data_IF_110394859704
#
_entry.id   IF_110394859704
#
_cell.length_a   1.000
_cell.length_b   1.000
_cell.length_c   1.000
_cell.angle_alpha   90.00
_cell.angle_beta   90.00
_cell.angle_gamma   90.00
#
_symmetry.space_group_name_H-M   'P 1'
#
loop_
_entity.id
_entity.type
_entity.pdbx_description
1 polymer ?
#
# COMPACT_ATOMS: atom_id res chain seq x y z
N UNK A 1 -39.90 -10.44 -83.48
CA UNK A 1 -40.21 -9.53 -81.97
C UNK A 1 -39.31 -10.38 -80.94
N UNK A 2 -37.67 -9.82 -81.20
CA UNK A 2 -36.50 -10.27 -80.13
C UNK A 2 -36.77 -9.72 -79.60
N UNK A 3 -37.19 -10.25 -77.96
CA UNK A 3 -36.55 -9.23 -76.98
C UNK A 3 -35.45 -9.85 -76.03
N UNK A 4 -34.72 -8.76 -76.47
CA UNK A 4 -33.38 -9.51 -75.81
C UNK A 4 -33.43 -9.03 -73.97
N UNK A 5 -32.96 -10.42 -73.27
CA UNK A 5 -33.27 -10.43 -71.75
C UNK A 5 -32.01 -9.50 -71.51
N UNK A 6 -32.56 -8.36 -70.81
CA UNK A 6 -30.98 -7.90 -70.26
C UNK A 6 -30.69 -8.01 -68.71
N UNK A 7 -29.26 -9.02 -68.99
CA UNK A 7 -28.84 -9.87 -67.43
C UNK A 7 -28.46 -8.44 -67.22
N UNK A 8 -29.58 -8.58 -65.40
CA UNK A 8 -28.64 -7.91 -64.53
C UNK A 8 -27.56 -8.38 -63.61
N UNK A 9 -26.26 -8.35 -64.01
CA UNK A 9 -25.31 -8.92 -62.73
C UNK A 9 -25.41 -8.37 -61.62
N UNK A 10 -25.32 -9.06 -60.57
CA UNK A 10 -25.35 -8.65 -59.18
C UNK A 10 -24.29 -7.54 -58.74
N UNK A 11 -24.72 -6.77 -58.05
CA UNK A 11 -23.37 -5.83 -58.02
C UNK A 11 -23.31 -6.65 -56.68
N UNK A 12 -21.79 -7.03 -57.09
CA UNK A 12 -20.62 -7.66 -55.89
C UNK A 12 -20.70 -6.74 -54.89
N UNK A 13 -21.18 -6.83 -53.68
CA UNK A 13 -21.43 -6.07 -52.35
C UNK A 13 -19.74 -5.98 -51.93
N UNK A 14 -19.12 -4.86 -51.93
CA UNK A 14 -17.67 -4.58 -51.61
C UNK A 14 -17.40 -4.96 -50.38
N UNK A 15 -16.30 -5.94 -50.11
CA UNK A 15 -16.04 -6.16 -48.10
C UNK A 15 -15.62 -4.75 -47.89
N UNK A 16 -16.53 -4.73 -46.61
CA UNK A 16 -16.08 -3.60 -45.68
C UNK A 16 -14.20 -3.31 -45.35
N UNK A 17 -14.03 -2.38 -45.86
CA UNK A 17 -12.56 -2.14 -45.55
C UNK A 17 -12.23 -2.73 -44.04
N UNK A 18 -10.71 -3.52 -44.09
CA UNK A 18 -10.18 -4.37 -42.99
C UNK A 18 -10.25 -3.18 -41.98
N UNK A 19 -10.53 -3.59 -40.49
CA UNK A 19 -10.34 -2.83 -39.29
C UNK A 19 -8.90 -2.19 -39.36
N UNK A 20 -8.65 -0.83 -38.60
CA UNK A 20 -7.71 -0.01 -39.26
C UNK A 20 -6.81 -0.90 -38.06
N UNK A 21 -5.11 -1.32 -38.17
CA UNK A 21 -4.78 -1.98 -37.05
C UNK A 21 -4.13 -1.30 -35.87
N UNK A 22 -3.89 -2.34 -34.77
CA UNK A 22 -4.44 -1.85 -33.28
C UNK A 22 -3.22 -0.44 -32.98
N UNK A 23 -3.32 0.32 -32.61
CA UNK A 23 -2.75 1.59 -32.13
C UNK A 23 -1.44 1.15 -31.63
N UNK A 24 0.13 1.35 -31.66
CA UNK A 24 1.41 1.25 -31.02
C UNK A 24 1.43 1.00 -29.71
N UNK A 25 1.82 -0.46 -29.22
CA UNK A 25 1.97 -0.32 -27.63
C UNK A 25 3.01 0.64 -27.33
N UNK A 26 2.36 2.14 -26.43
CA UNK A 26 2.92 2.87 -26.18
C UNK A 26 3.43 2.26 -24.42
N UNK A 27 4.93 2.45 -24.23
CA UNK A 27 5.52 2.14 -23.00
C UNK A 27 6.14 3.70 -22.46
N UNK A 28 6.02 3.97 -21.41
CA UNK A 28 6.09 5.34 -20.20
C UNK A 28 6.97 4.70 -19.39
N UNK A 29 7.76 5.99 -19.22
CA UNK A 29 8.62 5.78 -17.92
C UNK A 29 7.67 6.38 -16.50
N UNK A 30 7.57 5.43 -16.14
CA UNK A 30 6.53 5.70 -14.49
C UNK A 30 7.24 6.13 -13.26
N UNK A 31 8.51 4.93 -13.32
CA UNK A 31 8.46 4.79 -11.48
C UNK A 31 10.33 5.29 -11.60
N UNK A 32 10.42 6.54 -11.12
CA UNK A 32 12.58 6.53 -11.05
C UNK A 32 12.91 5.63 -10.34
N UNK A 33 14.34 5.32 -10.42
CA UNK A 33 14.95 4.54 -9.83
C UNK A 33 14.77 4.79 -8.25
N UNK A 34 15.52 5.43 -7.63
CA UNK A 34 15.30 6.22 -6.50
C UNK A 34 13.95 5.59 -5.60
N UNK A 35 12.33 5.63 -6.36
CA UNK A 35 11.34 5.12 -5.49
C UNK A 35 11.38 3.88 -5.63
N UNK A 36 11.50 3.34 -6.82
CA UNK A 36 11.64 1.43 -6.67
C UNK A 36 12.77 1.00 -5.90
N UNK A 37 13.96 1.66 -5.70
CA UNK A 37 14.80 0.92 -4.51
C UNK A 37 13.78 1.33 -3.31
N UNK A 38 13.22 2.72 -2.87
CA UNK A 38 12.70 2.58 -1.80
C UNK A 38 11.74 2.15 -1.10
N UNK A 39 10.64 1.50 -2.48
CA UNK A 39 9.60 0.63 -2.40
C UNK A 39 9.99 -0.64 -2.35
N UNK A 40 10.91 -1.28 -2.88
CA UNK A 40 11.26 -2.53 -2.46
C UNK A 40 11.73 -3.00 -0.91
N UNK A 41 12.91 -1.85 -0.53
CA UNK A 41 13.76 -1.73 0.85
C UNK A 41 12.26 -1.82 1.53
N UNK A 42 11.38 -0.65 1.24
CA UNK A 42 10.21 -0.91 2.61
C UNK A 42 9.34 -2.29 2.40
N UNK A 43 9.10 -2.57 1.20
CA UNK A 43 8.46 -3.80 1.36
C UNK A 43 9.44 -4.96 2.06
N UNK A 44 10.18 -5.35 2.11
CA UNK A 44 11.03 -6.12 2.93
C UNK A 44 11.31 -5.96 4.20
N UNK A 45 11.40 -4.52 4.55
CA UNK A 45 11.13 -4.25 6.00
C UNK A 45 10.46 -4.59 6.95
N UNK A 46 9.49 -3.91 6.13
CA UNK A 46 8.10 -4.30 6.68
C UNK A 46 7.21 -5.52 6.56
N UNK A 47 7.98 -6.56 5.77
CA UNK A 47 7.30 -7.64 5.94
C UNK A 47 8.07 -8.61 7.08
N UNK A 48 9.43 -8.37 7.55
CA UNK A 48 9.96 -8.88 8.36
C UNK A 48 9.82 -8.03 9.77
N UNK A 49 9.63 -6.79 9.65
CA UNK A 49 8.81 -6.25 11.27
C UNK A 49 7.70 -6.60 11.57
N UNK A 50 7.02 -7.03 10.38
CA UNK A 50 5.50 -7.50 10.66
C UNK A 50 5.72 -8.89 11.30
N UNK A 51 6.65 -9.83 10.77
CA UNK A 51 6.59 -11.18 10.96
C UNK A 51 7.44 -11.10 12.52
N UNK A 52 8.10 -10.61 12.59
CA UNK A 52 9.34 -10.44 13.65
C UNK A 52 8.03 -9.77 15.49
N UNK A 53 7.20 -8.84 14.44
CA UNK A 53 6.10 -8.16 15.65
C UNK A 53 5.60 -8.81 16.24
N UNK A 54 4.70 -10.04 15.16
CA UNK A 54 3.77 -10.93 15.57
C UNK A 54 4.15 -12.21 16.42
N UNK A 55 5.85 -12.36 16.35
CA UNK A 55 6.77 -13.57 17.32
C UNK A 55 6.60 -12.52 18.85
N UNK A 56 6.74 -11.37 18.75
CA UNK A 56 6.48 -10.59 19.52
C UNK A 56 5.42 -10.53 20.37
N UNK A 57 4.41 -10.70 19.61
CA UNK A 57 3.02 -10.53 20.23
C UNK A 57 2.66 -11.89 21.11
N UNK A 58 3.16 -13.05 19.96
CA UNK A 58 2.52 -14.42 20.80
C UNK A 58 3.43 -14.00 22.73
N UNK A 59 4.45 -13.38 22.52
CA UNK A 59 4.85 -13.72 23.95
C UNK A 59 3.47 -13.28 25.21
N UNK A 60 2.54 -12.02 25.09
CA UNK A 60 1.68 -12.14 25.61
C UNK A 60 0.87 -11.31 24.70
N UNK A 61 -0.07 -12.61 24.35
CA UNK A 61 -1.29 -11.92 23.20
C UNK A 61 -2.35 -11.30 23.59
N UNK A 62 -2.26 -10.15 24.94
CA UNK A 62 -3.63 -9.35 25.48
C UNK A 62 -2.35 -8.09 25.38
N UNK A 63 -3.57 -7.17 25.28
CA UNK A 63 -3.63 -5.71 25.25
C UNK A 63 -4.48 -5.19 26.13
N UNK A 64 -3.65 -4.30 26.47
CA UNK A 64 -4.90 -3.07 27.26
C UNK A 64 -4.37 -1.60 27.18
N UNK A 65 -5.58 -1.04 28.07
CA UNK A 65 -5.25 0.52 27.56
C UNK A 65 -4.26 0.98 29.10
N UNK A 66 -3.71 2.73 28.98
CA UNK A 66 -3.55 2.38 30.28
C UNK A 66 -1.74 2.35 30.28
N UNK A 67 -1.13 2.42 31.62
CA UNK A 67 0.18 2.54 31.93
C UNK A 67 0.48 1.11 32.55
N UNK A 68 -0.51 0.52 32.98
CA UNK A 68 -0.15 -1.54 33.32
C UNK A 68 -1.14 -2.02 32.28
N UNK A 69 -1.11 -3.39 32.62
CA UNK A 69 -1.39 -4.62 32.18
C UNK A 69 -1.05 -5.82 32.83
N UNK A 70 -1.72 -6.47 33.76
CA UNK A 70 -1.06 -7.44 34.06
C UNK A 70 -2.47 -8.43 34.19
N UNK A 71 -2.12 -9.87 35.34
CA UNK A 71 -2.75 -11.01 34.67
C UNK A 71 -4.52 -10.35 35.39
N UNK A 72 -4.33 -9.89 36.16
CA UNK A 72 -5.76 -9.26 37.31
C UNK A 72 -6.39 -8.43 36.21
N UNK A 73 -6.09 -7.61 34.95
CA UNK A 73 -6.44 -6.59 34.52
C UNK A 73 -7.24 -6.63 33.18
N UNK A 74 -7.89 -6.07 32.97
CA UNK A 74 -8.97 -6.12 31.72
C UNK A 74 -8.72 -6.13 30.38
N UNK A 75 -8.27 -6.76 29.66
CA UNK A 75 -7.60 -6.75 28.06
C UNK A 75 -8.79 -6.52 27.52
N UNK A 76 -8.74 -5.13 26.63
CA UNK A 76 -9.81 -5.07 25.64
C UNK A 76 -9.46 -6.23 24.42
N UNK A 77 -8.28 -6.71 24.08
CA UNK A 77 -8.04 -7.76 23.20
C UNK A 77 -7.64 -9.31 24.10
N UNK A 78 -7.45 -10.07 23.48
CA UNK A 78 -6.56 -11.07 24.51
C UNK A 78 -7.41 -12.33 23.69
N UNK A 79 -6.15 -13.11 23.57
CA UNK A 79 -6.21 -14.68 22.61
C UNK A 79 -5.31 -15.53 23.64
N UNK A 80 -5.84 -16.50 23.84
CA UNK A 80 -5.26 -17.76 24.67
C UNK A 80 -4.06 -18.75 23.86
N UNK A 81 -2.88 -18.53 24.28
CA UNK A 81 -1.62 -19.36 23.82
C UNK A 81 -0.98 -18.79 22.79
N UNK A 82 -0.47 -19.25 22.04
CA UNK A 82 -0.27 -18.68 20.47
C UNK A 82 -0.65 -18.40 19.12
N UNK A 83 -1.38 -16.60 19.22
CA UNK A 83 -2.53 -17.27 18.39
C UNK A 83 -2.08 -17.02 16.91
N UNK A 84 -0.76 -16.82 16.89
CA UNK A 84 0.34 -16.68 15.13
C UNK A 84 1.10 -17.31 15.07
N UNK A 85 0.72 -18.56 13.84
CA UNK A 85 1.50 -20.08 13.62
C UNK A 85 3.01 -19.42 13.06
N UNK A 86 3.80 -20.51 13.56
CA UNK A 86 5.08 -20.23 13.47
C UNK A 86 5.23 -20.03 11.73
N UNK A 87 4.93 -20.19 10.76
CA UNK A 87 5.10 -19.54 9.30
C UNK A 87 4.78 -18.17 8.66
N UNK A 88 4.26 -17.08 9.84
CA UNK A 88 4.02 -16.37 9.92
C UNK A 88 4.88 -15.44 10.67
N UNK A 89 5.96 -16.03 11.53
CA UNK A 89 6.11 -15.18 12.15
C UNK A 89 8.17 -14.92 11.91
N UNK A 90 8.84 -14.21 12.55
CA UNK A 90 10.58 -14.12 12.55
C UNK A 90 10.88 -14.09 13.86
N UNK A 91 11.53 -15.49 14.82
CA UNK A 91 11.96 -16.62 13.60
C UNK A 91 10.46 -17.23 13.67
N UNK A 92 11.08 -18.56 12.80
CA UNK A 92 9.58 -19.59 12.71
C UNK A 92 9.04 -20.56 14.06
N UNK A 93 10.49 -20.72 14.72
CA UNK A 93 10.09 -21.00 15.83
C UNK A 93 10.17 -20.18 17.31
N UNK A 94 9.51 -20.58 18.46
CA UNK A 94 9.06 -19.38 19.48
C UNK A 94 10.52 -19.27 20.03
N UNK A 95 11.29 -18.02 19.63
CA UNK A 95 12.37 -17.09 20.37
C UNK A 95 12.27 -15.74 20.53
N UNK A 96 11.51 -14.97 21.58
CA UNK A 96 11.14 -14.21 21.80
C UNK A 96 12.48 -12.80 21.81
N UNK A 97 13.87 -13.33 22.22
CA UNK A 97 15.37 -12.23 21.91
C UNK A 97 15.38 -12.56 20.46
N UNK A 98 15.10 -13.70 19.62
CA UNK A 98 15.46 -12.98 18.39
C UNK A 98 14.46 -12.56 17.78
N UNK A 99 13.31 -12.47 17.72
CA UNK A 99 12.11 -11.72 17.47
C UNK A 99 12.76 -10.25 17.59
N UNK A 100 12.73 -10.05 19.15
CA UNK A 100 13.17 -8.22 18.74
C UNK A 100 14.63 -7.88 18.39
N UNK A 101 15.48 -8.76 18.51
CA UNK A 101 16.86 -8.30 17.26
C UNK A 101 16.27 -7.86 16.20
N UNK A 102 15.79 -9.41 15.52
CA UNK A 102 14.97 -8.64 14.15
C UNK A 102 14.17 -7.32 13.81
N UNK A 103 13.47 -7.01 15.29
CA UNK A 103 12.31 -6.06 14.93
C UNK A 103 13.16 -5.34 14.88
N UNK A 104 14.10 -4.51 15.97
CA UNK A 104 14.75 -3.43 16.43
C UNK A 104 16.13 -3.19 14.86
N UNK A 105 16.77 -4.22 14.42
CA UNK A 105 17.66 -4.09 13.70
C UNK A 105 16.50 -3.30 12.25
N UNK A 106 15.72 -4.12 12.00
CA UNK A 106 14.65 -3.68 10.53
C UNK A 106 14.24 -2.31 11.06
N UNK A 107 14.12 -1.69 12.62
CA UNK A 107 13.42 -0.51 12.56
C UNK A 107 13.89 0.57 12.36
N UNK A 108 15.64 0.52 12.36
CA UNK A 108 16.60 1.43 11.87
C UNK A 108 16.44 1.42 10.16
N UNK A 109 16.36 0.20 9.81
CA UNK A 109 15.87 0.31 7.83
C UNK A 109 14.82 0.69 7.73
N UNK A 110 13.95 1.06 8.21
CA UNK A 110 12.59 1.80 8.23
C UNK A 110 12.72 2.77 8.59
N UNK A 111 13.23 3.80 9.78
CA UNK A 111 13.26 4.92 9.93
C UNK A 111 14.25 5.89 9.48
N UNK A 112 15.42 5.67 9.32
CA UNK A 112 16.61 6.28 8.62
C UNK A 112 16.13 6.36 6.58
N UNK A 113 15.77 5.55 6.31
CA UNK A 113 14.89 5.86 5.30
C UNK A 113 13.88 6.93 5.22
N UNK A 114 13.01 6.40 5.77
CA UNK A 114 11.72 7.22 6.07
C UNK A 114 12.03 9.10 6.30
N UNK A 115 13.03 8.53 7.40
CA UNK A 115 13.15 10.35 8.09
C UNK A 115 13.62 11.05 6.42
N UNK A 116 14.61 10.51 6.02
CA UNK A 116 15.49 11.17 4.52
C UNK A 116 14.52 10.95 3.65
N UNK A 117 13.60 10.19 2.93
CA UNK A 117 12.01 10.50 2.42
C UNK A 117 11.32 11.33 2.71
N UNK A 118 11.05 11.93 3.78
CA UNK A 118 9.89 12.53 4.49
C UNK A 118 10.52 14.33 4.29
N UNK A 119 11.97 14.31 4.63
CA UNK A 119 12.86 15.54 4.81
C UNK A 119 13.03 16.09 3.07
N UNK A 120 13.10 14.79 2.35
CA UNK A 120 13.47 15.27 1.05
C UNK A 120 12.23 15.87 0.37
N UNK A 121 11.13 14.88 0.33
CA UNK A 121 9.71 15.36 -0.07
C UNK A 121 9.31 16.33 0.39
N UNK A 122 9.49 17.16 1.24
CA UNK A 122 9.13 18.39 2.07
C UNK A 122 10.14 19.36 1.31
N UNK A 123 11.74 19.31 1.20
CA UNK A 123 12.19 20.33 0.66
C UNK A 123 12.03 20.27 -0.62
N UNK A 124 11.95 19.17 -1.73
CA UNK A 124 11.69 19.62 -3.02
C UNK A 124 9.80 19.61 -2.95
N UNK A 125 9.29 19.93 -1.94
CA UNK A 125 8.04 20.10 -2.50
C UNK A 125 7.26 18.94 -2.95
N UNK A 126 7.95 17.42 -3.10
CA UNK A 126 7.32 16.77 -3.93
C UNK A 126 5.61 15.67 -3.22
N UNK A 127 5.77 15.80 -1.60
CA UNK A 127 4.38 15.67 -1.05
C UNK A 127 3.52 16.52 -1.47
N UNK A 128 3.41 17.98 -1.22
CA UNK A 128 2.44 18.55 -1.45
C UNK A 128 1.74 18.47 -3.01
N UNK A 129 3.10 18.49 -4.24
CA UNK A 129 2.78 18.25 -5.46
C UNK A 129 2.00 17.36 -6.37
N UNK A 130 2.48 15.84 -5.40
CA UNK A 130 2.36 14.72 -5.72
C UNK A 130 1.40 14.13 -5.42
N UNK A 131 1.82 14.08 -4.25
CA UNK A 131 0.99 13.60 -3.32
C UNK A 131 -0.36 13.77 -2.77
N UNK A 132 -0.22 14.81 -2.07
CA UNK A 132 -1.45 15.36 -1.69
C UNK A 132 -2.96 15.29 -2.60
N UNK A 133 -3.72 15.13 -2.25
CA UNK A 133 -5.49 14.92 -3.06
C UNK A 133 -5.39 16.61 -3.32
N UNK A 134 -5.73 16.83 -4.52
CA UNK A 134 -6.69 18.56 -4.24
C UNK A 134 -8.09 18.45 -3.92
N UNK A 135 -8.63 19.89 -2.98
CA UNK A 135 -9.77 20.18 -2.65
C UNK A 135 -10.92 19.38 -3.75
N UNK A 136 -11.22 19.50 -4.42
CA UNK A 136 -11.79 18.74 -5.88
C UNK A 136 -11.70 17.14 -6.14
N UNK A 137 -10.54 16.68 -5.58
CA UNK A 137 -10.31 15.53 -5.77
C UNK A 137 -11.00 14.42 -4.21
N UNK A 138 -11.13 15.45 -3.25
CA UNK A 138 -11.41 14.79 -2.00
C UNK A 138 -13.25 15.63 -1.66
N UNK A 139 -13.93 15.55 -2.78
CA UNK A 139 -15.25 15.65 -2.67
C UNK A 139 -15.73 14.23 -2.19
N UNK A 140 -16.65 14.10 -1.44
CA UNK A 140 -17.48 13.12 -0.74
C UNK A 140 -17.97 12.24 -2.43
N UNK A 141 -18.78 13.19 -3.54
CA UNK A 141 -19.08 12.63 -4.89
C UNK A 141 -17.95 11.74 -5.34
N UNK A 142 -16.62 12.55 -5.41
CA UNK A 142 -15.56 12.40 -6.66
C UNK A 142 -15.21 10.98 -5.72
N UNK A 143 -14.91 10.75 -4.38
CA UNK A 143 -14.01 9.76 -3.44
C UNK A 143 -15.21 8.46 -3.56
N UNK A 144 -16.30 8.81 -3.48
CA UNK A 144 -17.41 8.16 -3.70
C UNK A 144 -17.51 7.18 -4.66
N UNK A 145 -17.68 7.95 -5.91
CA UNK A 145 -16.94 7.64 -7.62
C UNK A 145 -16.25 6.78 -7.82
N UNK A 146 -14.80 6.81 -7.42
CA UNK A 146 -13.85 6.19 -7.39
C UNK A 146 -13.25 5.09 -6.83
N UNK A 147 -14.46 4.66 -5.33
CA UNK A 147 -14.84 3.56 -4.79
C UNK A 147 -15.58 2.57 -5.20
N UNK A 148 -16.59 3.10 -6.33
CA UNK A 148 -17.58 2.60 -6.98
C UNK A 148 -17.05 2.21 -8.31
N UNK A 149 -16.15 2.50 -9.02
CA UNK A 149 -15.19 2.57 -9.95
C UNK A 149 -13.86 1.11 -9.87
N UNK A 150 -13.41 1.20 -8.97
CA UNK A 150 -12.58 0.48 -7.99
C UNK A 150 -13.41 -1.08 -7.48
N UNK A 151 -14.61 -1.23 -6.97
CA UNK A 151 -15.39 -2.70 -6.34
C UNK A 151 -15.72 -2.81 -7.56
N UNK A 152 -15.95 -1.92 -9.27
CA UNK A 152 -15.92 -2.61 -10.54
C UNK A 152 -15.23 -3.06 -11.14
N UNK A 153 -13.94 -3.04 -10.68
CA UNK A 153 -12.60 -3.53 -11.54
C UNK A 153 -12.35 -2.58 -12.53
N UNK A 154 -12.56 -1.80 -12.44
CA UNK A 154 -12.54 -0.83 -13.92
C UNK A 154 -11.31 0.37 -13.35
N UNK A 155 -10.20 -0.19 -14.22
CA UNK A 155 -9.17 0.47 -14.34
C UNK A 155 -9.08 1.54 -14.82
N UNK A 156 -8.05 2.82 -14.49
CA UNK A 156 -7.80 3.74 -15.59
C UNK A 156 -7.12 3.35 -17.02
N UNK A 157 -7.21 4.15 -17.68
CA UNK A 157 -6.69 2.92 -19.18
C UNK A 157 -6.37 5.07 -19.88
N UNK A 158 -5.19 4.59 -21.08
CA UNK A 158 -4.78 5.52 -21.71
C UNK A 158 -4.05 6.66 -21.00
N UNK A 159 -3.73 8.02 -20.60
CA UNK A 159 -2.99 9.13 -19.84
C UNK A 159 -3.55 8.83 -18.55
N UNK A 160 -4.30 8.37 -18.04
CA UNK A 160 -5.10 8.76 -16.87
C UNK A 160 -4.50 7.37 -15.74
N UNK A 161 -3.98 6.82 -16.42
CA UNK A 161 -3.14 5.24 -16.42
C UNK A 161 -2.19 5.72 -15.32
N UNK A 162 -1.31 6.69 -16.08
CA UNK A 162 0.14 7.36 -15.18
C UNK A 162 -0.29 8.30 -14.63
N UNK A 163 -1.40 8.76 -13.96
CA UNK A 163 -1.65 9.61 -12.69
C UNK A 163 -1.97 8.40 -11.80
N UNK A 164 -1.95 8.87 -10.44
CA UNK A 164 -2.55 8.61 -9.61
C UNK A 164 -4.36 8.71 -8.83
N UNK A 165 -5.10 8.31 -8.56
CA UNK A 165 -6.50 8.27 -8.31
C UNK A 165 -6.65 8.55 -6.87
N UNK A 166 -7.47 9.19 -6.32
CA UNK A 166 -7.39 9.61 -4.75
C UNK A 166 -7.67 9.25 -3.84
N UNK A 167 -8.00 7.38 -4.55
CA UNK A 167 -7.93 6.22 -3.25
C UNK A 167 -6.51 6.19 -3.14
N UNK A 168 -5.56 6.10 -4.22
CA UNK A 168 -4.23 5.99 -4.23
C UNK A 168 -3.43 6.77 -3.18
N UNK A 169 -3.11 8.36 -3.62
CA UNK A 169 -3.50 9.25 -2.83
C UNK A 169 -3.76 9.30 -1.75
N UNK A 170 -4.82 8.99 -1.09
CA UNK A 170 -5.53 9.01 0.74
C UNK A 170 -4.78 7.71 1.07
N UNK A 171 -4.25 6.68 0.28
CA UNK A 171 -3.61 5.40 1.27
C UNK A 171 -2.39 5.95 1.12
N UNK A 172 -1.22 6.33 0.42
CA UNK A 172 -0.32 6.74 0.41
C UNK A 172 -0.14 7.55 1.95
N UNK A 173 -0.99 8.63 1.59
CA UNK A 173 -0.66 10.01 3.04
C UNK A 173 -0.84 9.16 4.33
N UNK A 174 -2.22 8.81 4.05
CA UNK A 174 -2.17 8.00 5.39
C UNK A 174 -0.95 6.83 5.43
N UNK A 175 -0.63 6.11 5.59
CA UNK A 175 0.45 5.00 5.28
C UNK A 175 1.59 5.88 5.91
N UNK A 176 1.79 7.09 5.09
CA UNK A 176 4.02 7.28 4.81
C UNK A 176 3.52 8.18 6.02
N UNK A 177 2.27 9.27 6.06
CA UNK A 177 2.37 10.44 7.28
C UNK A 177 1.99 10.30 8.35
N UNK A 178 0.81 8.83 8.81
CA UNK A 178 0.30 8.64 9.85
C UNK A 178 0.53 7.62 10.32
N UNK A 179 0.23 6.55 10.07
CA UNK A 179 1.01 5.01 10.11
C UNK A 179 2.11 4.82 10.50
N UNK A 180 2.98 5.17 9.62
CA UNK A 180 4.68 5.00 9.98
C UNK A 180 5.07 5.86 10.98
N UNK A 181 4.92 7.09 11.00
CA UNK A 181 5.28 8.49 11.86
C UNK A 181 4.82 7.22 13.45
N UNK A 182 3.49 7.26 13.30
CA UNK A 182 2.64 6.97 14.69
C UNK A 182 3.24 5.61 15.08
N UNK A 183 3.75 4.50 14.42
CA UNK A 183 4.32 2.77 14.32
C UNK A 183 5.51 3.41 14.78
N UNK A 184 6.51 4.39 14.70
CA UNK A 184 7.72 4.52 15.30
C UNK A 184 7.76 5.25 16.47
N UNK A 185 6.70 6.35 16.75
CA UNK A 185 6.71 7.06 18.09
C UNK A 185 6.01 6.08 19.09
N UNK A 186 5.25 4.79 18.79
CA UNK A 186 4.88 4.29 19.93
C UNK A 186 6.11 3.20 20.08
N UNK A 187 6.77 2.83 19.36
CA UNK A 187 7.67 2.12 19.05
C UNK A 187 8.57 2.37 20.08
N UNK A 188 9.17 3.53 20.20
CA UNK A 188 9.86 4.77 20.41
C UNK A 188 9.73 4.66 22.22
N UNK A 189 8.34 4.86 22.31
CA UNK A 189 7.28 4.95 23.77
C UNK A 189 7.28 3.93 24.46
N UNK A 190 7.73 2.81 23.72
CA UNK A 190 7.82 1.18 24.69
C UNK A 190 9.41 1.21 24.65
N UNK A 191 10.22 1.49 24.14
CA UNK A 191 11.43 1.32 24.70
C UNK A 191 11.86 1.73 25.60
N UNK A 192 12.43 1.25 26.54
CA UNK A 192 13.10 1.71 28.05
C UNK A 192 14.15 2.52 28.43
N UNK A 193 14.65 2.80 27.00
CA UNK A 193 16.09 3.68 26.92
C UNK A 193 15.04 4.60 26.29
N UNK A 194 14.30 4.79 25.60
CA UNK A 194 13.21 6.15 25.09
C UNK A 194 12.52 6.70 26.50
N UNK A 195 12.32 5.48 27.25
CA UNK A 195 11.13 6.42 28.36
C UNK A 195 12.31 7.04 29.08
N UNK A 196 13.68 6.49 30.09
CA UNK A 196 14.43 7.30 30.57
C UNK A 196 14.71 8.84 29.94
N UNK A 197 15.35 8.28 28.36
CA UNK A 197 15.27 9.89 28.04
C UNK A 197 14.51 11.14 27.62
N UNK A 198 13.55 10.38 26.92
CA UNK A 198 11.89 11.18 26.59
C UNK A 198 10.66 10.86 27.17
N UNK A 199 10.51 10.88 28.74
CA UNK A 199 9.03 10.31 29.75
C UNK A 199 7.99 11.26 29.06
N UNK A 200 8.07 12.42 28.68
CA UNK A 200 7.09 12.74 27.95
C UNK A 200 6.34 12.17 26.70
N UNK A 201 7.13 11.25 26.30
CA UNK A 201 6.54 10.43 24.93
C UNK A 201 5.39 9.32 25.31
N UNK A 202 5.87 8.73 26.48
CA UNK A 202 5.06 7.46 26.80
C UNK A 202 3.75 8.21 27.77
N UNK A 203 3.69 9.39 27.68
CA UNK A 203 2.56 10.30 28.71
C UNK A 203 1.89 10.76 27.58
N UNK A 204 2.29 11.20 26.25
CA UNK A 204 1.57 11.32 24.98
C UNK A 204 0.61 10.26 24.78
N UNK A 205 0.71 9.00 24.81
CA UNK A 205 0.45 7.61 24.47
C UNK A 205 -0.82 7.06 25.74
N UNK A 206 -0.82 8.47 27.02
CA UNK A 206 -1.54 7.79 27.65
C UNK A 206 -1.18 6.45 28.50
N UNK A 207 0.44 6.23 28.05
CA UNK A 207 0.96 4.85 29.31
C UNK A 207 1.64 3.74 28.24
N UNK A 208 2.25 3.18 28.62
CA UNK A 208 2.78 1.79 28.15
C UNK A 208 1.93 0.86 27.19
N UNK A 209 1.10 0.32 27.99
CA UNK A 209 0.03 -0.49 27.53
C UNK A 209 -0.76 0.32 26.32
N UNK A 210 -0.79 1.64 26.54
CA UNK A 210 -2.18 2.36 25.23
C UNK A 210 -0.60 2.12 24.07
N UNK A 211 0.65 2.79 24.56
CA UNK A 211 0.90 2.70 23.21
C UNK A 211 1.17 1.17 22.58
N UNK A 212 1.22 0.19 23.34
CA UNK A 212 1.52 -0.98 22.60
C UNK A 212 0.06 -1.55 21.77
N UNK A 213 -0.97 -1.06 22.59
CA UNK A 213 -2.13 -1.26 21.43
C UNK A 213 -2.05 -0.13 20.31
N UNK A 214 -1.77 1.02 20.68
CA UNK A 214 -2.20 1.43 19.33
C UNK A 214 -0.77 1.08 18.25
N UNK A 215 0.43 0.87 18.51
CA UNK A 215 1.03 -0.06 17.63
C UNK A 215 0.87 -1.16 16.72
N UNK A 216 0.16 -1.88 17.94
CA UNK A 216 -0.63 -3.15 17.09
C UNK A 216 -1.68 -2.42 16.35
N UNK A 217 -2.63 -1.87 16.75
CA UNK A 217 -3.56 -1.19 15.57
C UNK A 217 -3.12 -0.78 14.17
N UNK A 218 -2.42 0.00 14.53
CA UNK A 218 -1.17 0.32 13.70
C UNK A 218 -0.71 -0.61 12.41
N UNK A 219 -0.40 -1.70 13.08
CA UNK A 219 0.06 -3.05 12.31
C UNK A 219 -0.79 -3.39 11.53
N UNK A 220 -1.62 -3.93 12.27
CA UNK A 220 -3.02 -4.50 11.74
C UNK A 220 -3.62 -3.81 10.43
N UNK A 221 -3.69 -2.64 10.59
CA UNK A 221 -4.18 -1.32 9.81
C UNK A 221 -3.19 -1.23 8.30
N UNK A 222 -1.72 -1.31 8.40
CA UNK A 222 -0.58 -1.71 7.89
C UNK A 222 -0.55 -2.83 7.14
N UNK A 223 -1.04 -4.03 7.76
CA UNK A 223 -1.25 -5.53 7.36
C UNK A 223 -2.48 -5.52 6.06
N UNK A 224 -3.62 -4.88 6.31
CA UNK A 224 -4.77 -4.75 5.93
C UNK A 224 -4.63 -4.06 4.44
N UNK A 225 -3.83 -2.96 4.66
CA UNK A 225 -3.13 -1.83 3.86
C UNK A 225 -2.32 -2.97 2.44
N UNK A 226 -1.50 -3.28 3.04
CA UNK A 226 -0.98 -4.73 2.24
C UNK A 226 -1.43 -5.64 1.22
N UNK A 227 -2.47 -6.13 2.13
CA UNK A 227 -3.30 -6.69 1.92
C UNK A 227 -4.19 -6.47 0.54
N UNK A 228 -4.75 -5.31 0.53
CA UNK A 228 -5.94 -4.60 -0.56
C UNK A 228 -4.92 -4.03 -1.91
N UNK A 229 -3.57 -3.78 -1.10
CA UNK A 229 -2.41 -3.45 -2.36
C UNK A 229 -2.07 -4.37 -3.16
N UNK A 230 -1.70 -5.37 -2.69
CA UNK A 230 -1.22 -6.59 -3.30
C UNK A 230 -2.70 -7.11 -4.64
N UNK A 231 -4.06 -7.37 -3.79
CA UNK A 231 -5.05 -7.47 -4.21
C UNK A 231 -5.09 -6.79 -5.37
N UNK A 232 -4.89 -5.58 -5.30
CA UNK A 232 -5.16 -4.50 -6.58
C UNK A 232 -3.97 -4.09 -7.78
N UNK A 233 -2.85 -4.78 -7.31
CA UNK A 233 -1.55 -5.03 -7.83
C UNK A 233 -2.27 -6.26 -8.88
N UNK A 234 -2.44 -7.16 -8.62
CA UNK A 234 -3.08 -8.35 -9.15
C UNK A 234 -4.39 -8.26 -9.82
N UNK A 235 -4.85 -7.43 -9.80
CA UNK A 235 -6.56 -6.93 -10.56
C UNK A 235 -6.01 -6.41 -11.68
N UNK A 236 -5.10 -5.29 -11.28
CA UNK A 236 -4.69 -4.15 -12.15
C UNK A 236 -4.01 -4.68 -13.53
N UNK A 237 -3.30 -5.94 -13.21
CA UNK A 237 -2.64 -6.68 -14.41
C UNK A 237 -0.77 -7.26 -13.63
N UNK A 238 -0.74 -7.81 -12.84
CA UNK A 238 0.37 -7.79 -12.10
C UNK A 238 2.52 -7.76 -12.77
N UNK A 239 1.83 -8.62 -14.40
CA UNK A 239 3.17 -8.32 -15.17
C UNK A 239 3.50 -7.09 -15.28
N UNK A 240 2.74 -6.06 -15.28
CA UNK A 240 3.18 -5.06 -15.77
C UNK A 240 3.22 -3.67 -14.59
N UNK A 241 2.12 -4.57 -13.73
CA UNK A 241 2.53 -3.07 -12.10
C UNK A 241 4.00 -3.64 -11.57
N UNK A 242 4.27 -4.61 -11.45
CA UNK A 242 5.48 -5.46 -11.27
C UNK A 242 6.28 -5.15 -11.68
N UNK A 243 6.13 -5.59 -13.10
CA UNK A 243 7.36 -5.01 -14.43
C UNK A 243 7.49 -3.67 -14.03
N UNK A 244 6.96 -2.68 -14.15
CA UNK A 244 7.07 -1.44 -13.96
C UNK A 244 7.96 -0.91 -12.45
N UNK A 245 7.76 -1.67 -11.64
CA UNK A 245 8.01 -1.46 -10.01
C UNK A 245 9.68 -1.96 -10.20
N UNK A 246 10.24 -2.36 -11.27
CA UNK A 246 11.64 -3.24 -11.52
C UNK A 246 12.25 -2.44 -12.25
N UNK A 247 11.36 -2.15 -13.43
CA UNK A 247 12.32 -1.90 -14.92
C UNK A 247 11.85 0.01 -14.60
N UNK A 248 11.04 0.47 -14.16
CA UNK A 248 10.48 1.58 -14.02
C UNK A 248 9.74 1.88 -15.60
N UNK A 249 9.33 1.07 -16.51
CA UNK A 249 8.97 1.21 -18.12
C UNK A 249 7.30 0.34 -17.46
N UNK A 250 6.25 1.24 -18.19
CA UNK A 250 5.24 0.66 -17.63
C UNK A 250 4.27 0.97 -19.07
N UNK A 251 3.70 -0.62 -19.64
CA UNK A 251 2.92 -0.06 -20.78
C UNK A 251 1.59 0.42 -21.03
N UNK A 252 1.44 1.74 -21.33
CA UNK A 252 0.16 1.97 -20.95
C UNK A 252 -0.97 1.34 -22.01
N UNK A 253 -2.45 1.13 -21.06
CA UNK A 253 -3.14 0.38 -21.50
C UNK A 253 -3.89 1.34 -23.21
N UNK A 254 -4.35 0.59 -23.95
CA UNK A 254 -5.01 1.07 -24.71
C UNK A 254 -6.21 2.14 -24.19
N UNK A 255 -6.59 3.17 -24.72
CA UNK A 255 -8.11 4.04 -24.42
C UNK A 255 -9.43 2.73 -24.76
N UNK A 256 -9.73 2.96 -23.99
CA UNK A 256 -11.38 2.43 -24.18
C UNK A 256 -12.06 3.40 -25.09
N UNK A 257 -12.58 2.82 -26.07
CA UNK A 257 -13.50 3.34 -27.29
C UNK A 257 -15.10 3.18 -26.15
N UNK A 258 -14.88 4.95 -25.98
CA UNK A 258 -16.57 5.03 -25.19
C UNK A 258 -17.27 4.59 -26.55
N UNK A 259 -18.59 3.46 -26.44
CA UNK A 259 -19.82 3.53 -26.73
C UNK A 259 -20.28 4.05 -27.45
#
# INVERSE_FOLDING_TARGET
MDEAAVSIEPLEAEAPPPPPPPPPRRIAYRHRLPTRLWHWLNALTVFVMLMSGLMIFNAHPHLYWGQYGANFDHPWLSFHGRPVPGWATIPSSYNLAAARRWHLAFAWLLVVPLILFLVTSILNRHAPRDLAPTCDEIRPSHVWHDIREHARLRFPTGDAALRYNVLQKLSYVAVIFLLLPLMILTGLAMSPAMDAAWPWLLDLFAGRQSARSIHFICAMLLLAFIVVHLVMVVLAGPLNEIGSMITGRFRVPPERRRP
#
